data_IF_686808145685
#
_entry.id   IF_686808145685
#
_cell.length_a   1.000
_cell.length_b   1.000
_cell.length_c   1.000
_cell.angle_alpha   90.00
_cell.angle_beta   90.00
_cell.angle_gamma   90.00
#
_symmetry.space_group_name_H-M   'P 1'
#
loop_
_entity.id
_entity.type
_entity.pdbx_description
1 polymer ?
#
# COMPACT_ATOMS: atom_id res chain seq x y z
N UNK A 1 1.33 -0.79 8.07
CA UNK A 1 3.08 -0.68 7.86
C UNK A 1 3.61 0.47 8.50
N UNK A 2 4.61 0.16 9.54
CA UNK A 2 5.25 1.45 10.07
C UNK A 2 6.39 2.41 9.08
N UNK A 3 6.73 3.76 9.19
CA UNK A 3 7.01 4.14 7.90
C UNK A 3 8.79 3.45 8.14
N UNK A 4 9.23 3.87 9.15
CA UNK A 4 10.88 3.25 9.67
C UNK A 4 10.74 1.48 9.00
N UNK A 5 9.95 0.60 8.67
CA UNK A 5 10.09 -0.35 7.84
C UNK A 5 9.99 -0.07 6.24
N UNK A 6 9.14 1.22 5.69
CA UNK A 6 9.17 1.42 4.21
C UNK A 6 10.84 1.72 4.08
N UNK A 7 11.13 3.19 4.59
CA UNK A 7 12.66 3.27 4.68
C UNK A 7 13.60 2.01 4.50
N UNK A 8 13.53 1.24 5.43
CA UNK A 8 14.74 0.29 5.39
C UNK A 8 14.66 -0.54 3.92
N UNK A 9 13.43 -0.84 3.17
CA UNK A 9 13.57 -1.67 2.37
C UNK A 9 14.26 -1.48 0.71
N UNK A 10 14.78 -1.50 -0.04
CA UNK A 10 15.18 -1.47 -1.33
C UNK A 10 13.78 -0.74 -2.19
N UNK A 11 14.08 0.12 -2.75
CA UNK A 11 13.66 0.78 -4.35
C UNK A 11 12.89 -0.14 -4.98
N UNK A 12 13.44 -1.39 -5.80
CA UNK A 12 12.74 -2.34 -6.53
C UNK A 12 11.69 -2.63 -5.61
N UNK A 13 12.27 -3.59 -4.24
CA UNK A 13 10.87 -4.37 -3.59
C UNK A 13 10.09 -3.60 -3.11
N UNK A 14 10.41 -2.34 -2.71
CA UNK A 14 8.86 -1.16 -2.37
C UNK A 14 8.16 -1.44 -3.87
N UNK A 15 8.85 -1.21 -5.05
CA UNK A 15 7.84 -1.52 -6.29
C UNK A 15 7.01 -2.39 -6.31
N UNK A 16 7.81 -3.59 -6.05
CA UNK A 16 6.40 -4.88 -6.17
C UNK A 16 5.67 -4.94 -4.96
N UNK A 17 5.74 -4.47 -4.18
CA UNK A 17 5.15 -4.53 -2.63
C UNK A 17 4.08 -3.86 -3.33
N UNK A 18 4.37 -2.33 -3.57
CA UNK A 18 3.51 -1.77 -4.06
C UNK A 18 2.29 -2.07 -5.08
N UNK A 19 2.33 -2.63 -6.00
CA UNK A 19 1.89 -3.49 -7.30
C UNK A 19 0.82 -4.30 -6.44
N UNK A 20 1.74 -5.73 -5.58
CA UNK A 20 0.74 -6.49 -4.50
C UNK A 20 -0.10 -5.92 -4.04
N UNK A 21 0.32 -4.38 -3.30
CA UNK A 21 -1.20 -4.22 -2.33
C UNK A 21 -1.80 -3.07 -2.94
N UNK A 22 -1.53 -2.67 -4.16
CA UNK A 22 -2.52 -2.40 -4.80
C UNK A 22 -3.94 -3.48 -5.37
N UNK A 23 -3.08 -4.51 -6.12
CA UNK A 23 -3.60 -6.20 -6.58
C UNK A 23 -4.99 -6.40 -5.33
N UNK A 24 -4.37 -6.32 -4.42
CA UNK A 24 -4.88 -6.98 -2.91
C UNK A 24 -5.96 -5.64 -2.65
N UNK A 25 -5.73 -4.49 -2.44
CA UNK A 25 -7.01 -3.67 -2.42
C UNK A 25 -8.23 -3.64 -3.51
N UNK A 26 -8.06 -3.88 -4.73
CA UNK A 26 -8.83 -4.05 -5.55
C UNK A 26 -10.15 -5.30 -5.41
N UNK A 27 -9.09 -6.41 -4.55
CA UNK A 27 -9.55 -7.60 -4.62
C UNK A 27 -10.46 -7.36 -3.30
N UNK A 28 -10.19 -6.70 -2.48
CA UNK A 28 -11.03 -6.64 -1.43
C UNK A 28 -11.78 -5.34 -1.77
N UNK A 29 -12.18 -4.48 -2.51
CA UNK A 29 -13.27 -3.32 -3.25
C UNK A 29 -14.14 -4.29 -3.77
N UNK A 30 -13.57 -4.88 -4.36
CA UNK A 30 -14.80 -5.99 -5.28
C UNK A 30 -15.25 -7.10 -4.17
N UNK A 31 -14.77 -7.34 -3.26
CA UNK A 31 -15.42 -8.61 -2.32
C UNK A 31 -16.32 -7.38 -1.63
N UNK A 32 -16.02 -6.74 -1.35
CA UNK A 32 -16.52 -5.39 -0.53
C UNK A 32 -18.15 -5.40 -1.08
N UNK A 33 -17.92 -5.45 -2.11
CA UNK A 33 -19.34 -5.02 -2.93
C UNK A 33 -20.02 -6.26 -3.43
N UNK A 34 -19.90 -7.24 -3.38
CA UNK A 34 -20.17 -8.51 -3.49
C UNK A 34 -21.04 -8.76 -1.97
N UNK A 35 -20.31 -8.46 -1.49
CA UNK A 35 -20.51 -9.17 0.65
C UNK A 35 -20.04 -7.72 1.29
N UNK A 36 -20.66 -7.18 2.38
CA UNK A 36 -19.98 -6.12 3.16
C UNK A 36 -18.89 -6.91 4.05
N UNK A 37 -17.75 -6.56 3.86
CA UNK A 37 -16.73 -7.14 4.55
C UNK A 37 -17.41 -6.78 6.03
N UNK A 38 -16.42 -7.65 7.42
CA UNK A 38 -16.99 -7.78 8.17
C UNK A 38 -15.89 -6.64 9.30
N UNK A 39 -14.86 -5.89 8.45
CA UNK A 39 -13.91 -5.31 9.07
C UNK A 39 -13.72 -4.24 7.80
N UNK A 40 -14.58 -3.35 7.45
CA UNK A 40 -14.24 -2.75 6.09
C UNK A 40 -12.99 -1.18 6.17
N UNK A 41 -12.54 -1.34 7.82
CA UNK A 41 -11.16 -0.95 8.37
C UNK A 41 -10.18 -0.89 7.65
N UNK A 42 -10.21 -2.61 7.33
CA UNK A 42 -8.72 -2.76 6.64
C UNK A 42 -8.63 -2.30 5.35
N UNK A 43 -9.61 -1.71 4.55
CA UNK A 43 -9.48 -0.54 2.93
C UNK A 43 -8.80 0.18 3.85
N UNK A 44 -9.40 0.68 4.76
CA UNK A 44 -8.11 2.46 4.75
C UNK A 44 -6.86 2.11 5.59
N UNK A 45 -6.68 0.81 6.36
CA UNK A 45 -5.21 0.27 6.36
C UNK A 45 -4.33 0.12 4.81
N UNK A 46 -5.02 -0.49 4.41
CA UNK A 46 -4.16 -0.58 2.99
C UNK A 46 -4.19 0.66 2.03
N UNK A 47 -5.09 1.64 1.59
CA UNK A 47 -4.99 2.80 1.36
C UNK A 47 -3.61 3.60 2.04
N UNK A 48 -3.73 3.72 3.06
CA UNK A 48 -2.77 4.35 3.89
C UNK A 48 -1.49 3.50 3.48
N UNK A 49 -1.02 2.38 3.93
CA UNK A 49 -0.12 1.76 3.16
C UNK A 49 0.85 1.98 2.47
N UNK A 50 -0.26 2.03 1.18
CA UNK A 50 -0.06 2.22 -0.42
C UNK A 50 0.84 3.92 -0.83
N UNK A 51 -0.04 4.36 0.48
CA UNK A 51 0.36 6.03 0.41
C UNK A 51 1.46 6.32 0.91
N UNK A 52 2.14 5.72 1.78
CA UNK A 52 3.44 5.67 2.55
C UNK A 52 4.48 5.30 1.63
N UNK A 53 4.18 4.17 1.11
CA UNK A 53 4.79 3.71 -0.09
C UNK A 53 5.32 4.49 -1.22
N UNK A 54 4.40 4.99 -1.85
CA UNK A 54 4.53 5.90 -2.97
C UNK A 54 5.34 7.24 -2.46
N UNK A 55 5.01 7.82 -0.99
CA UNK A 55 5.37 8.81 -0.35
C UNK A 55 7.16 8.53 -0.48
N UNK A 56 7.34 7.78 -0.50
CA UNK A 56 8.79 7.25 0.52
C UNK A 56 9.40 7.37 -0.96
N UNK A 57 8.95 6.51 -2.20
CA UNK A 57 9.48 6.50 -3.88
C UNK A 57 9.52 7.72 -3.94
N UNK A 58 8.80 8.83 -3.91
CA UNK A 58 8.49 9.93 -4.47
C UNK A 58 9.53 10.77 -3.77
N UNK A 59 9.79 10.72 -2.41
CA UNK A 59 10.93 11.45 -1.54
C UNK A 59 12.45 10.86 -2.26
N UNK A 60 12.44 9.28 -2.58
CA UNK A 60 13.64 8.78 -2.98
C UNK A 60 14.25 10.28 -4.56
N UNK A 61 13.27 9.89 -5.22
CA UNK A 61 13.23 10.44 -7.07
C UNK A 61 13.35 12.45 -6.26
N UNK A 62 13.25 12.74 -5.68
CA UNK A 62 13.35 14.11 -5.52
C UNK A 62 14.44 14.31 -4.36
N UNK A 63 15.37 13.24 -3.91
CA UNK A 63 16.59 13.22 -3.41
C UNK A 63 17.64 12.85 -4.45
N UNK A 64 17.61 12.76 -6.01
CA UNK A 64 18.01 12.16 -6.64
C UNK A 64 18.72 13.29 -7.52
#
# INVERSE_FOLDING_TARGET
MKIKEVREIETKDLVEKLEATRAKLQQMKLNHAIAPLENPSQIKVARRDIARIETELHQRELNK
#
